data_IF_277928452647
#
_entry.id   IF_277928452647
#
_cell.length_a   1.000
_cell.length_b   1.000
_cell.length_c   1.000
_cell.angle_alpha   90.00
_cell.angle_beta   90.00
_cell.angle_gamma   90.00
#
_symmetry.space_group_name_H-M   'P 1'
#
loop_
_entity.id
_entity.type
_entity.pdbx_description
1 polymer ?
#
# COMPACT_ATOMS: atom_id res chain seq x y z
N UNK A 1 18.15 16.01 -7.71
CA UNK A 1 19.22 15.85 -8.12
C UNK A 1 19.41 15.88 -9.00
N UNK A 2 19.39 16.61 -10.02
CA UNK A 2 19.95 16.80 -11.42
C UNK A 2 21.46 16.36 -11.22
N UNK A 3 21.91 15.20 -11.86
CA UNK A 3 23.46 14.76 -12.04
C UNK A 3 24.11 15.58 -12.67
N UNK A 4 24.54 16.61 -12.24
CA UNK A 4 25.87 17.42 -12.68
C UNK A 4 27.02 16.95 -12.68
N UNK A 5 27.49 16.33 -13.87
CA UNK A 5 29.12 16.20 -13.87
C UNK A 5 29.92 17.11 -13.54
N UNK A 6 30.38 17.46 -12.18
CA UNK A 6 31.42 17.96 -12.28
C UNK A 6 32.86 17.49 -12.46
N UNK A 7 33.35 18.16 -13.61
CA UNK A 7 35.00 17.44 -13.64
C UNK A 7 35.84 18.36 -13.36
N UNK A 8 36.99 18.33 -12.58
CA UNK A 8 38.06 18.89 -12.37
C UNK A 8 38.76 19.42 -12.86
N UNK A 9 39.04 20.72 -12.61
CA UNK A 9 39.71 21.60 -13.79
C UNK A 9 40.92 20.77 -14.72
N UNK A 10 41.93 19.97 -13.89
CA UNK A 10 43.17 19.78 -14.20
C UNK A 10 43.02 18.74 -15.19
N UNK A 11 42.28 18.00 -15.60
CA UNK A 11 41.91 17.38 -16.46
C UNK A 11 41.44 18.22 -17.80
N UNK A 12 41.78 19.29 -18.10
CA UNK A 12 41.75 19.82 -19.71
C UNK A 12 43.36 20.32 -20.53
N UNK A 13 43.54 19.43 -20.16
CA UNK A 13 45.11 19.53 -20.32
C UNK A 13 45.07 19.91 -21.99
N UNK A 14 44.00 19.80 -22.94
CA UNK A 14 44.45 20.08 -24.03
C UNK A 14 42.99 20.64 -24.78
N UNK A 15 42.13 21.45 -24.24
CA UNK A 15 40.58 21.49 -25.01
C UNK A 15 40.59 23.22 -24.91
N UNK A 16 40.34 23.67 -25.69
CA UNK A 16 40.23 25.11 -25.45
C UNK A 16 38.89 25.32 -25.21
N UNK A 17 38.57 25.97 -23.95
CA UNK A 17 37.43 26.67 -23.06
C UNK A 17 37.24 28.09 -23.81
N UNK A 18 35.47 27.27 -24.38
CA UNK A 18 35.33 28.32 -25.20
C UNK A 18 33.95 29.59 -24.60
N UNK A 19 33.86 29.32 -23.23
CA UNK A 19 32.83 30.08 -22.58
C UNK A 19 32.90 29.70 -21.15
N UNK A 20 32.80 30.04 -20.31
CA UNK A 20 32.32 30.06 -18.64
C UNK A 20 31.28 30.86 -18.20
N UNK A 21 30.43 29.94 -18.36
CA UNK A 21 29.09 29.95 -17.95
C UNK A 21 28.47 30.08 -16.55
N UNK A 22 28.41 31.25 -15.53
CA UNK A 22 28.19 30.78 -14.15
C UNK A 22 26.68 30.23 -14.02
N UNK A 23 26.58 28.97 -13.68
CA UNK A 23 25.05 28.30 -12.77
C UNK A 23 24.67 29.32 -12.27
N UNK A 24 23.15 29.27 -12.97
CA UNK A 24 21.98 29.67 -12.34
C UNK A 24 21.35 29.06 -10.99
N UNK A 25 21.08 29.05 -9.83
CA UNK A 25 20.77 28.53 -8.86
C UNK A 25 19.30 28.25 -8.98
N UNK A 26 18.53 26.95 -8.74
CA UNK A 26 17.43 27.17 -8.75
C UNK A 26 16.82 27.61 -7.66
N UNK A 27 15.88 28.26 -8.25
CA UNK A 27 15.28 29.20 -6.81
C UNK A 27 14.06 28.55 -5.96
N UNK A 28 14.74 27.67 -4.77
CA UNK A 28 13.97 27.03 -3.86
C UNK A 28 13.32 28.31 -3.34
N UNK A 29 12.02 28.75 -3.25
CA UNK A 29 11.59 29.62 -2.51
C UNK A 29 10.84 28.67 -1.44
N UNK A 30 11.32 28.47 -0.08
CA UNK A 30 10.11 27.90 1.07
C UNK A 30 9.28 28.43 0.95
N UNK A 31 8.07 28.39 0.88
CA UNK A 31 6.87 29.59 1.19
C UNK A 31 6.98 30.18 2.19
N UNK A 32 6.67 31.66 2.43
CA UNK A 32 6.69 32.20 3.41
C UNK A 32 6.03 31.50 4.69
N UNK A 33 6.23 31.57 5.77
CA UNK A 33 5.71 30.28 6.96
C UNK A 33 4.09 30.69 7.17
N UNK A 34 3.82 32.12 6.86
CA UNK A 34 1.82 32.14 6.80
C UNK A 34 1.67 31.43 5.01
N UNK A 35 1.94 30.55 4.62
CA UNK A 35 1.47 29.69 3.92
C UNK A 35 0.53 28.86 4.47
N UNK A 36 0.92 28.04 5.47
CA UNK A 36 0.48 27.32 5.93
C UNK A 36 -1.10 27.37 6.40
N UNK A 37 -1.45 28.57 6.51
CA UNK A 37 -2.98 28.91 6.84
C UNK A 37 -4.04 28.43 6.35
N UNK A 38 -3.69 27.90 4.53
CA UNK A 38 -4.67 27.93 3.63
C UNK A 38 -5.18 26.89 3.22
N UNK A 39 -4.10 25.36 3.84
CA UNK A 39 -4.87 24.37 3.45
C UNK A 39 -4.76 23.62 2.09
N UNK A 40 -3.81 24.62 1.25
CA UNK A 40 -3.16 24.29 0.02
C UNK A 40 -2.04 23.40 0.40
N UNK A 41 -1.64 22.17 -0.25
CA UNK A 41 -0.36 20.85 -0.14
C UNK A 41 0.88 21.83 -0.99
N UNK A 42 2.03 22.38 -0.43
CA UNK A 42 3.13 23.25 -1.15
C UNK A 42 3.55 22.65 -2.09
N UNK A 43 3.35 23.26 -3.42
CA UNK A 43 3.93 23.46 -4.67
C UNK A 43 5.44 22.55 -4.61
N UNK A 44 5.46 21.30 -4.53
CA UNK A 44 6.91 20.89 -4.56
C UNK A 44 7.88 21.43 -6.06
N UNK A 45 7.12 21.92 -6.72
CA UNK A 45 8.07 21.76 -8.48
C UNK A 45 7.30 22.57 -9.26
N UNK A 46 8.09 24.11 -9.66
CA UNK A 46 7.49 24.50 -10.56
C UNK A 46 8.14 24.97 -12.22
N UNK A 47 8.53 23.30 -12.55
CA UNK A 47 8.82 23.31 -13.73
C UNK A 47 7.92 22.47 -14.81
N UNK A 48 8.54 21.81 -16.25
CA UNK A 48 8.10 21.48 -17.33
C UNK A 48 8.14 19.96 -16.32
N UNK A 49 7.15 18.81 -17.13
CA UNK A 49 7.38 17.63 -16.25
C UNK A 49 8.54 16.74 -17.27
N UNK A 50 9.58 16.63 -16.56
CA UNK A 50 10.82 16.43 -16.32
C UNK A 50 11.25 15.17 -15.52
N UNK A 51 12.23 14.38 -15.20
CA UNK A 51 12.88 13.86 -14.88
C UNK A 51 12.95 14.22 -13.21
N UNK A 52 13.59 16.13 -13.46
CA UNK A 52 13.45 16.44 -12.63
C UNK A 52 12.53 16.70 -11.64
N UNK A 53 11.41 16.32 -11.99
CA UNK A 53 10.11 16.63 -11.52
C UNK A 53 10.10 15.64 -10.11
N UNK A 54 10.22 14.69 -11.43
CA UNK A 54 10.35 12.84 -10.47
C UNK A 54 11.63 13.18 -9.21
N UNK A 55 12.76 13.51 -9.42
CA UNK A 55 13.90 13.80 -8.93
C UNK A 55 13.10 14.91 -7.29
N UNK A 56 12.59 15.64 -7.56
CA UNK A 56 12.28 16.94 -6.62
C UNK A 56 11.01 16.32 -5.68
N UNK A 57 10.25 15.79 -6.28
CA UNK A 57 8.87 15.13 -5.76
C UNK A 57 9.65 13.92 -4.76
N UNK A 58 10.57 12.78 -5.52
CA UNK A 58 11.12 12.05 -4.58
C UNK A 58 11.98 12.43 -3.39
N UNK A 59 12.98 13.55 -3.73
CA UNK A 59 13.52 14.53 -2.49
C UNK A 59 12.88 14.72 -1.71
N UNK A 60 11.57 15.78 -1.94
CA UNK A 60 10.56 15.90 -1.06
C UNK A 60 9.81 14.92 0.01
N UNK A 61 9.77 13.70 -1.24
CA UNK A 61 8.75 12.61 -0.51
C UNK A 61 10.07 12.29 1.11
N UNK A 62 11.39 11.83 0.71
CA UNK A 62 12.22 11.91 1.10
C UNK A 62 12.59 12.79 2.39
N UNK A 63 12.22 13.78 2.62
CA UNK A 63 13.05 14.95 3.23
C UNK A 63 12.21 15.62 4.48
N UNK A 64 10.75 15.25 3.98
CA UNK A 64 9.31 15.90 4.28
C UNK A 64 9.08 15.13 5.45
N UNK A 65 9.01 15.04 6.67
CA UNK A 65 8.13 14.15 8.14
C UNK A 65 7.27 13.78 7.87
N UNK A 66 6.01 14.18 6.66
CA UNK A 66 4.79 14.23 6.98
C UNK A 66 4.19 12.22 6.51
N UNK A 67 4.91 11.44 6.64
CA UNK A 67 4.33 10.01 6.44
C UNK A 67 3.19 9.82 7.63
N UNK A 68 1.89 10.10 7.15
CA UNK A 68 1.00 9.75 7.77
C UNK A 68 0.84 8.29 7.44
N UNK A 69 0.70 7.53 8.46
CA UNK A 69 0.15 5.96 8.50
C UNK A 69 -1.02 5.67 7.80
N UNK A 70 -1.21 5.30 6.94
CA UNK A 70 -2.47 5.21 5.52
C UNK A 70 -3.39 4.02 6.23
N UNK A 71 -3.08 3.22 6.87
CA UNK A 71 -3.76 2.49 7.77
C UNK A 71 -3.83 2.59 9.70
N UNK A 72 -3.81 4.30 9.65
CA UNK A 72 -4.82 4.72 11.03
C UNK A 72 -5.70 5.38 10.58
N UNK A 73 -6.70 4.35 10.33
CA UNK A 73 -7.66 4.72 10.31
C UNK A 73 -8.57 5.14 12.23
N UNK A 74 -8.29 6.74 12.28
CA UNK A 74 -9.33 6.96 13.73
C UNK A 74 -9.10 6.17 14.74
N UNK A 75 -8.52 5.50 15.04
CA UNK A 75 -8.26 4.74 16.36
C UNK A 75 -8.37 5.62 17.11
N UNK A 76 -9.26 6.21 17.68
CA UNK A 76 -9.76 6.99 19.00
C UNK A 76 -9.88 8.54 18.80
N UNK A 77 -10.51 8.96 17.39
CA UNK A 77 -11.11 10.33 17.56
C UNK A 77 -13.07 9.30 17.85
N UNK A 78 -12.98 9.92 18.75
CA UNK A 78 -14.12 10.10 19.51
C UNK A 78 -15.00 11.08 18.39
N UNK A 79 -15.60 10.69 17.83
CA UNK A 79 -16.24 11.81 17.27
C UNK A 79 -17.62 11.79 18.00
N UNK A 80 -17.74 12.46 19.10
CA UNK A 80 -18.70 13.12 19.13
C UNK A 80 -19.49 13.69 18.58
N UNK A 81 -20.81 13.51 17.87
CA UNK A 81 -21.85 14.47 17.43
C UNK A 81 -21.61 15.77 17.20
N UNK A 82 -20.94 16.41 16.43
CA UNK A 82 -21.01 18.11 16.72
C UNK A 82 -22.68 18.06 16.35
N UNK A 83 -23.09 18.78 17.15
CA UNK A 83 -24.60 19.14 17.66
C UNK A 83 -25.00 19.79 16.14
N UNK A 84 -25.35 19.51 15.11
CA UNK A 84 -26.35 20.37 14.19
C UNK A 84 -27.05 21.55 14.79
N UNK A 85 -26.81 22.27 14.05
CA UNK A 85 -27.63 23.54 14.11
C UNK A 85 -28.99 23.75 13.60
N UNK A 86 -29.74 22.97 14.71
CA UNK A 86 -31.23 23.50 14.32
C UNK A 86 -31.85 24.85 14.18
N UNK A 87 -32.61 24.83 13.10
CA UNK A 87 -33.26 26.74 13.15
C UNK A 87 -34.44 26.38 14.43
N UNK A 88 -34.32 27.85 15.02
CA UNK A 88 -35.09 28.41 15.79
C UNK A 88 -36.76 28.14 15.69
N UNK A 89 -37.96 27.65 15.74
CA UNK A 89 -39.21 27.61 15.39
C UNK A 89 -39.71 28.26 16.58
N UNK A 90 -40.27 29.29 16.74
CA UNK A 90 -40.94 29.61 18.33
C UNK A 90 -42.07 28.81 19.02
N UNK A 91 -41.97 29.33 20.03
CA UNK A 91 -42.45 28.84 21.34
C UNK A 91 -44.25 29.32 20.91
N UNK A 92 -44.91 28.44 21.80
CA UNK A 92 -46.10 28.44 22.21
C UNK A 92 -46.68 27.58 23.28
N UNK A 93 -47.08 28.10 24.26
CA UNK A 93 -46.59 27.65 25.94
C UNK A 93 -48.56 26.89 25.82
N UNK A 94 -48.76 25.62 26.40
CA UNK A 94 -49.35 26.17 28.07
C UNK A 94 -49.57 24.21 28.46
N UNK A 95 -49.61 24.68 29.95
CA UNK A 95 -50.29 23.85 30.92
C UNK A 95 -49.87 22.54 31.19
N UNK A 96 -49.90 21.60 32.82
CA UNK A 96 -49.04 20.34 32.96
C UNK A 96 -49.91 19.85 33.57
N UNK A 97 -49.51 18.55 33.96
CA UNK A 97 -50.58 17.68 35.35
C UNK A 97 -49.70 16.25 34.72
N UNK A 98 -48.20 16.23 36.17
CA UNK A 98 -48.75 15.75 37.02
C UNK A 98 -48.64 14.18 37.58
N UNK A 99 -47.50 13.60 38.15
CA UNK A 99 -47.35 12.16 39.02
C UNK A 99 -48.11 11.03 38.43
N UNK A 100 -46.91 9.71 39.20
CA UNK A 100 -47.24 8.74 39.65
C UNK A 100 -46.95 7.17 39.03
N UNK A 101 -46.07 6.67 38.46
CA UNK A 101 -45.49 5.61 39.80
C UNK A 101 -46.67 4.43 40.01
N UNK A 102 -45.50 3.32 39.45
CA UNK A 102 -45.35 1.91 40.02
C UNK A 102 -47.02 1.42 39.41
N UNK A 103 -46.46 0.49 38.90
CA UNK A 103 -47.04 -1.39 39.62
C UNK A 103 -46.62 -2.46 38.53
N UNK A 104 -46.06 -2.82 39.12
CA UNK A 104 -45.44 -4.67 38.90
C UNK A 104 -46.81 -5.36 39.02
N UNK A 105 -47.48 -6.43 38.23
CA UNK A 105 -48.04 -7.40 38.07
C UNK A 105 -47.61 -8.24 37.39
N UNK A 106 -47.92 -9.51 38.01
CA UNK A 106 -47.12 -10.84 37.77
C UNK A 106 -48.79 -11.75 37.18
N UNK A 107 -48.34 -12.63 35.87
CA UNK A 107 -49.16 -13.53 35.65
C UNK A 107 -50.52 -13.84 34.85
N UNK A 108 -50.88 -14.93 34.13
CA UNK A 108 -50.50 -16.17 33.60
C UNK A 108 -50.76 -16.53 32.29
N UNK A 109 -50.07 -17.34 31.59
CA UNK A 109 -50.43 -18.30 30.35
C UNK A 109 -51.93 -18.67 30.47
N UNK A 110 -52.34 -18.72 29.26
CA UNK A 110 -53.49 -19.21 29.28
C UNK A 110 -53.69 -19.93 27.58
N UNK A 111 -53.58 -21.10 27.66
CA UNK A 111 -53.21 -22.09 26.27
C UNK A 111 -54.93 -22.04 25.49
N UNK A 112 -55.09 -21.13 24.70
CA UNK A 112 -56.02 -21.39 23.31
C UNK A 112 -55.59 -21.56 21.77
N UNK A 113 -55.64 -22.90 21.62
CA UNK A 113 -55.93 -23.12 20.13
C UNK A 113 -56.78 -22.28 18.81
N UNK A 114 -56.50 -22.97 17.71
CA UNK A 114 -57.58 -22.25 16.81
C UNK A 114 -57.27 -21.24 16.25
N UNK A 115 -56.53 -21.23 14.76
CA UNK A 115 -57.37 -20.90 13.82
C UNK A 115 -56.00 -20.36 12.84
N UNK A 116 -55.60 -21.34 12.02
CA UNK A 116 -54.60 -20.67 10.44
C UNK A 116 -55.95 -20.32 9.62
N UNK A 117 -55.45 -18.82 8.97
CA UNK A 117 -56.16 -18.21 8.10
C UNK A 117 -55.51 -19.18 6.38
N UNK A 118 -56.81 -18.89 5.90
CA UNK A 118 -56.70 -19.53 4.65
C UNK A 118 -55.85 -19.60 3.71
N UNK A 119 -54.92 -19.89 2.50
CA UNK A 119 -53.53 -20.13 1.85
C UNK A 119 -54.34 -18.86 0.93
N UNK A 120 -53.81 -17.14 1.17
CA UNK A 120 -54.24 -16.32 -0.32
C UNK A 120 -53.71 -16.98 -1.34
N UNK A 121 -54.73 -16.92 -2.67
CA UNK A 121 -54.77 -17.27 -3.79
C UNK A 121 -53.70 -16.16 -4.55
N UNK A 122 -52.64 -16.51 -4.91
CA UNK A 122 -51.91 -14.96 -5.86
C UNK A 122 -51.66 -15.64 -6.95
N UNK A 123 -53.09 -14.64 -7.82
CA UNK A 123 -53.16 -14.96 -9.51
C UNK A 123 -52.49 -14.70 -10.27
N UNK A 124 -51.63 -13.84 -9.39
CA UNK A 124 -50.17 -13.56 -10.75
C UNK A 124 -49.26 -14.79 -10.68
N UNK A 125 -49.11 -15.86 -10.99
CA UNK A 125 -48.26 -16.96 -11.89
C UNK A 125 -47.54 -16.40 -13.20
N UNK A 126 -46.87 -16.12 -13.28
CA UNK A 126 -45.94 -15.55 -14.68
C UNK A 126 -45.38 -16.77 -14.88
N UNK A 127 -46.21 -17.85 -15.80
CA UNK A 127 -45.52 -18.66 -16.90
C UNK A 127 -44.72 -18.04 -17.44
N UNK A 128 -44.08 -18.87 -17.73
CA UNK A 128 -42.61 -18.27 -18.77
C UNK A 128 -41.37 -18.39 -18.69
N UNK A 129 -41.07 -18.08 -17.04
CA UNK A 129 -39.55 -17.98 -17.23
C UNK A 129 -38.90 -19.70 -16.97
N UNK A 130 -38.21 -19.79 -17.88
CA UNK A 130 -37.52 -20.90 -18.44
C UNK A 130 -36.57 -20.82 -17.27
N UNK A 131 -36.72 -21.94 -16.99
CA UNK A 131 -35.41 -22.77 -15.93
C UNK A 131 -33.75 -22.92 -16.55
N UNK A 132 -33.32 -21.99 -16.43
CA UNK A 132 -31.86 -21.73 -16.56
C UNK A 132 -31.32 -23.16 -16.69
N UNK A 133 -31.33 -24.01 -17.16
CA UNK A 133 -30.06 -24.98 -16.78
C UNK A 133 -28.77 -24.88 -15.69
N UNK A 134 -28.62 -25.27 -15.03
CA UNK A 134 -27.73 -25.05 -14.10
C UNK A 134 -26.71 -25.10 -15.01
N UNK A 135 -25.83 -23.58 -15.20
CA UNK A 135 -24.70 -23.58 -15.95
C UNK A 135 -23.58 -24.51 -15.47
N UNK A 136 -23.13 -25.52 -15.71
CA UNK A 136 -22.02 -26.63 -15.54
C UNK A 136 -20.75 -25.59 -15.39
N UNK A 137 -20.77 -24.53 -14.18
CA UNK A 137 -19.52 -24.19 -13.94
C UNK A 137 -18.38 -25.23 -13.45
N UNK A 138 -17.50 -25.30 -14.38
CA UNK A 138 -16.60 -25.95 -13.69
C UNK A 138 -15.81 -25.75 -12.46
N UNK A 139 -14.90 -26.99 -11.92
CA UNK A 139 -14.73 -26.59 -10.34
C UNK A 139 -13.92 -25.50 -10.14
N UNK A 140 -13.83 -24.61 -9.31
CA UNK A 140 -13.94 -23.85 -8.45
C UNK A 140 -12.08 -24.16 -8.36
N UNK A 141 -11.45 -22.76 -9.28
CA UNK A 141 -9.92 -22.57 -9.10
C UNK A 141 -10.29 -22.27 -7.46
N UNK A 142 -9.14 -23.35 -6.75
CA UNK A 142 -8.85 -23.41 -5.31
C UNK A 142 -8.40 -22.03 -5.32
N UNK A 143 -8.86 -20.95 -4.17
CA UNK A 143 -8.58 -19.70 -4.17
C UNK A 143 -6.79 -19.71 -3.54
N UNK A 144 -5.71 -19.18 -4.30
CA UNK A 144 -4.17 -19.29 -4.01
C UNK A 144 -3.94 -18.88 -2.43
N UNK A 145 -2.81 -19.76 -2.26
CA UNK A 145 -2.61 -19.21 -0.31
C UNK A 145 -1.75 -18.03 -0.69
N UNK A 146 -1.92 -16.73 0.43
CA UNK A 146 -1.35 -15.60 0.19
C UNK A 146 0.18 -15.60 0.97
N UNK A 147 -0.12 -17.22 2.08
CA UNK A 147 1.09 -17.03 3.18
C UNK A 147 2.65 -18.30 2.50
N UNK A 148 1.99 -18.67 1.01
CA UNK A 148 3.03 -19.08 -0.05
C UNK A 148 3.57 -18.52 -0.56
N UNK A 149 4.98 -18.63 -0.56
CA UNK A 149 6.03 -17.58 -2.14
C UNK A 149 5.07 -18.15 -3.62
N UNK A 150 4.84 -17.52 -4.36
CA UNK A 150 4.15 -17.32 -5.88
C UNK A 150 5.35 -17.85 -6.50
N UNK A 151 5.51 -19.30 -7.00
CA UNK A 151 6.74 -19.97 -7.39
C UNK A 151 6.44 -19.71 -9.41
N UNK A 152 6.52 -18.54 -9.77
CA UNK A 152 6.30 -18.49 -11.16
C UNK A 152 7.22 -18.02 -11.60
N UNK A 153 7.94 -18.12 -12.51
CA UNK A 153 9.53 -17.08 -13.20
C UNK A 153 9.60 -15.81 -13.15
N UNK A 154 8.19 -14.98 -13.79
CA UNK A 154 8.02 -13.78 -13.37
C UNK A 154 8.37 -12.83 -12.35
N UNK A 155 8.09 -14.08 -10.91
CA UNK A 155 8.05 -13.45 -9.67
C UNK A 155 9.68 -13.74 -9.44
N UNK A 156 10.81 -12.43 -9.08
CA UNK A 156 11.94 -13.11 -8.18
C UNK A 156 11.64 -13.34 -6.69
N UNK A 157 12.49 -14.70 -6.09
CA UNK A 157 12.41 -14.66 -5.35
C UNK A 157 12.73 -13.98 -4.43
N UNK A 158 11.91 -14.62 -2.92
CA UNK A 158 11.86 -14.12 -1.87
C UNK A 158 13.29 -14.52 -1.58
N UNK A 159 14.03 -13.88 -0.31
CA UNK A 159 14.71 -14.26 0.80
C UNK A 159 14.08 -15.66 1.74
N UNK A 160 15.08 -16.53 1.59
CA UNK A 160 14.50 -17.91 1.89
C UNK A 160 13.93 -17.74 3.66
N UNK A 161 14.60 -16.87 4.44
CA UNK A 161 14.02 -17.23 5.82
C UNK A 161 12.47 -16.24 5.99
N UNK A 162 12.47 -14.79 5.21
CA UNK A 162 11.16 -14.59 4.91
C UNK A 162 10.30 -15.48 3.94
N UNK A 163 9.97 -16.11 3.20
CA UNK A 163 9.40 -16.92 2.70
C UNK A 163 9.05 -17.98 3.65
N UNK A 164 9.92 -18.68 4.03
CA UNK A 164 9.50 -19.60 5.28
C UNK A 164 8.92 -19.23 6.62
N UNK A 165 9.46 -18.07 7.54
CA UNK A 165 8.60 -17.23 7.79
C UNK A 165 7.07 -17.06 7.75
N UNK A 166 6.96 -16.76 6.42
CA UNK A 166 5.35 -16.06 6.02
C UNK A 166 4.65 -17.75 5.85
N UNK A 167 5.34 -18.42 5.37
CA UNK A 167 4.66 -19.63 5.31
C UNK A 167 4.18 -20.44 6.93
N UNK A 168 4.91 -20.06 7.76
CA UNK A 168 4.55 -20.45 9.55
C UNK A 168 3.85 -19.57 10.18
N UNK A 169 3.48 -18.33 9.58
CA UNK A 169 2.18 -17.41 10.47
C UNK A 169 1.06 -18.22 10.82
N UNK A 170 0.90 -18.29 12.07
CA UNK A 170 -0.26 -18.86 12.92
C UNK A 170 -1.54 -18.09 12.66
N UNK A 171 -2.55 -18.41 11.65
CA UNK A 171 -3.23 -17.69 11.25
C UNK A 171 -4.59 -18.34 12.40
N UNK A 172 -4.30 -19.22 13.19
CA UNK A 172 -4.86 -19.17 14.79
C UNK A 172 -5.21 -17.96 15.15
N UNK A 173 -4.27 -17.47 15.67
CA UNK A 173 -4.20 -15.95 15.96
C UNK A 173 -5.27 -15.19 15.71
N UNK A 174 -6.16 -14.25 16.90
CA UNK A 174 -6.94 -13.38 16.10
C UNK A 174 -6.60 -12.29 15.83
N UNK A 175 -5.97 -11.59 14.59
CA UNK A 175 -5.87 -10.37 14.98
C UNK A 175 -6.26 -9.19 15.73
N UNK A 176 -5.29 -7.99 16.16
CA UNK A 176 -6.12 -7.00 16.76
C UNK A 176 -7.56 -6.06 16.43
N UNK A 177 -7.62 -5.69 15.25
CA UNK A 177 -8.50 -5.56 14.46
C UNK A 177 -8.71 -6.03 13.34
N UNK A 178 -10.42 -6.44 13.27
CA UNK A 178 -11.37 -6.81 12.19
C UNK A 178 -11.47 -6.01 11.34
N UNK A 179 -10.80 -4.51 11.13
CA UNK A 179 -11.40 -3.70 10.10
C UNK A 179 -11.19 -4.07 8.65
N UNK A 180 -11.46 -4.37 7.55
CA UNK A 180 -11.35 -4.47 6.59
C UNK A 180 -10.18 -3.32 5.62
N UNK A 181 -10.37 -2.36 6.06
CA UNK A 181 -9.17 -1.07 5.32
C UNK A 181 -7.66 -2.33 5.90
N UNK A 182 -7.12 -2.71 6.89
CA UNK A 182 -6.14 -3.22 7.43
C UNK A 182 -5.71 -4.21 6.31
N UNK A 183 -6.51 -4.67 5.58
CA UNK A 183 -6.23 -5.80 4.51
C UNK A 183 -6.12 -5.20 3.17
N UNK A 184 -5.71 -3.86 3.24
CA UNK A 184 -5.59 -3.38 1.80
C UNK A 184 -4.53 -3.25 1.41
N UNK A 185 -4.09 -2.12 0.67
CA UNK A 185 -2.87 -2.34 0.15
C UNK A 185 -2.82 -1.05 -0.63
N UNK A 186 -1.71 -0.40 -0.32
CA UNK A 186 -1.01 1.21 -0.86
C UNK A 186 -0.57 1.13 -2.34
N UNK A 187 -0.12 0.07 -3.25
CA UNK A 187 0.17 -0.59 -4.12
C UNK A 187 -0.19 -1.65 -4.71
N UNK A 188 -0.39 -2.09 -5.59
CA UNK A 188 -0.91 -3.28 -6.42
C UNK A 188 -0.40 -4.48 -5.56
N UNK A 189 -0.66 -5.83 -4.80
CA UNK A 189 0.30 -6.87 -4.46
C UNK A 189 0.98 -7.47 -5.69
N UNK A 190 2.15 -7.50 -5.24
CA UNK A 190 3.20 -7.75 -6.52
C UNK A 190 2.87 -8.99 -7.32
N UNK A 191 1.68 -10.14 -6.81
CA UNK A 191 1.62 -11.59 -7.17
C UNK A 191 -0.12 -11.07 -8.73
N UNK A 192 -0.36 -9.47 -8.38
CA UNK A 192 -1.22 -9.34 -8.57
C UNK A 192 -1.37 -9.87 -10.21
N UNK A 193 0.35 -8.72 -10.63
CA UNK A 193 0.79 -8.12 -11.78
C UNK A 193 1.16 -9.77 -12.51
N UNK A 194 1.39 -10.48 -11.95
CA UNK A 194 2.11 -11.85 -12.41
C UNK A 194 1.65 -13.33 -12.28
N UNK A 195 0.33 -12.84 -11.87
CA UNK A 195 -0.41 -14.72 -11.54
C UNK A 195 -1.82 -14.44 -12.14
N UNK A 196 -1.15 -14.52 -13.68
CA UNK A 196 -1.85 -14.86 -14.83
C UNK A 196 -1.31 -15.56 -15.60
N UNK A 197 -2.47 -16.56 -16.32
CA UNK A 197 -1.55 -17.89 -17.58
C UNK A 197 -1.36 -17.07 -18.46
N UNK A 198 -1.68 -15.98 -18.97
CA UNK A 198 -2.21 -15.05 -19.96
C UNK A 198 -1.04 -13.75 -20.63
N UNK A 199 -0.14 -13.87 -20.87
CA UNK A 199 1.09 -12.99 -21.01
C UNK A 199 -0.04 -11.67 -21.57
N UNK A 200 -0.72 -11.27 -22.74
CA UNK A 200 -1.05 -10.21 -23.17
C UNK A 200 -1.95 -9.41 -21.53
N UNK A 201 -2.51 -10.34 -20.85
CA UNK A 201 -2.98 -9.97 -19.48
C UNK A 201 -1.56 -9.48 -18.37
N UNK A 202 -0.96 -10.05 -18.60
CA UNK A 202 0.54 -9.47 -17.47
C UNK A 202 1.13 -8.40 -18.28
N UNK A 203 1.31 -8.09 -19.53
CA UNK A 203 1.66 -7.00 -20.15
C UNK A 203 1.02 -5.86 -20.06
N UNK A 204 -0.48 -5.93 -19.98
CA UNK A 204 -1.42 -4.85 -19.70
C UNK A 204 -1.12 -4.45 -18.46
N UNK A 205 -1.10 -5.41 -17.57
CA UNK A 205 -0.89 -5.10 -15.80
C UNK A 205 -0.01 -4.34 -15.46
N UNK A 206 1.11 -4.84 -16.02
CA UNK A 206 2.16 -3.98 -15.75
C UNK A 206 2.29 -2.85 -16.29
N UNK A 207 1.96 -2.89 -17.79
CA UNK A 207 2.28 -1.42 -18.67
C UNK A 207 1.22 -0.65 -17.79
N UNK A 208 0.05 -0.78 -17.71
CA UNK A 208 -1.09 0.05 -17.02
C UNK A 208 -0.53 0.62 -15.44
N UNK A 209 0.54 0.11 -14.72
CA UNK A 209 1.05 0.13 -13.83
C UNK A 209 2.12 1.17 -13.97
N UNK A 210 2.70 0.89 -14.89
CA UNK A 210 3.93 1.76 -15.09
C UNK A 210 3.50 3.16 -15.43
N UNK A 211 2.41 3.20 -16.44
CA UNK A 211 1.77 4.40 -16.33
C UNK A 211 1.49 5.38 -15.00
N UNK A 212 0.54 4.57 -14.36
CA UNK A 212 0.29 4.98 -12.87
C UNK A 212 0.94 4.88 -11.51
N UNK A 213 2.40 4.70 -11.86
CA UNK A 213 3.14 4.05 -10.23
C UNK A 213 3.21 5.75 -10.23
N UNK A 214 4.00 7.12 -10.67
CA UNK A 214 4.01 8.47 -10.78
C UNK A 214 2.98 8.86 -9.58
N UNK A 215 1.69 8.49 -10.34
CA UNK A 215 0.85 9.28 -9.37
C UNK A 215 0.47 8.62 -8.59
N UNK A 216 0.65 7.99 -7.86
CA UNK A 216 0.52 6.99 -6.52
C UNK A 216 1.60 6.90 -6.11
N UNK A 217 2.84 7.06 -6.06
CA UNK A 217 3.16 7.97 -5.46
C UNK A 217 3.70 9.46 -4.96
N UNK A 218 3.02 10.04 -6.09
CA UNK A 218 2.80 11.29 -5.58
C UNK A 218 1.70 11.43 -4.48
N UNK A 219 0.81 11.28 -4.94
CA UNK A 219 -0.13 10.66 -3.83
C UNK A 219 0.09 10.34 -2.69
N UNK A 220 0.92 9.45 -2.49
CA UNK A 220 1.75 9.27 -1.22
C UNK A 220 2.58 10.80 -0.12
N UNK A 221 3.09 11.57 -1.56
CA UNK A 221 3.71 12.32 -0.84
C UNK A 221 2.85 13.81 -0.71
N UNK A 222 1.56 13.82 -0.83
CA UNK A 222 1.19 14.88 -0.90
C UNK A 222 -0.50 14.55 -0.08
N UNK A 223 -1.02 13.80 -0.28
CA UNK A 223 -2.54 13.69 0.93
C UNK A 223 -2.53 12.59 1.63
N UNK A 224 -2.72 13.36 2.43
CA UNK A 224 -2.51 13.12 4.25
C UNK A 224 -3.28 11.59 4.17
N UNK A 225 -4.01 11.22 4.33
CA UNK A 225 -4.99 10.41 3.99
C UNK A 225 -5.13 9.60 2.22
N UNK A 226 -3.62 8.83 1.85
CA UNK A 226 -4.01 7.92 0.58
C UNK A 226 -4.60 6.82 0.60
N UNK A 227 -5.59 6.77 -0.96
CA UNK A 227 -6.43 5.47 -0.86
C UNK A 227 -5.82 4.07 -0.44
N UNK A 228 -6.03 3.04 0.36
CA UNK A 228 -5.85 1.96 0.57
C UNK A 228 -7.37 1.29 0.06
N UNK A 229 -6.54 0.25 -1.03
CA UNK A 229 -7.26 -0.44 -2.03
C UNK A 229 -7.24 -1.74 -1.98
N UNK A 230 -8.20 -2.45 -1.59
CA UNK A 230 -8.24 -4.27 -1.94
C UNK A 230 -8.01 -4.47 -3.35
N UNK A 231 -7.18 -6.10 -2.99
CA UNK A 231 -6.97 -6.23 -4.19
C UNK A 231 -7.37 -6.43 -5.43
N UNK A 232 -8.97 -6.37 -5.44
CA UNK A 232 -10.02 -6.46 -6.70
C UNK A 232 -10.33 -5.26 -7.14
N UNK A 233 -9.93 -3.90 -5.95
CA UNK A 233 -10.05 -2.82 -6.77
C UNK A 233 -8.78 -2.17 -7.26
N UNK A 234 -7.60 -2.64 -7.20
CA UNK A 234 -6.01 -2.98 -7.39
C UNK A 234 -6.61 -3.26 -9.01
N UNK A 235 -7.05 -4.62 -9.23
CA UNK A 235 -7.15 -5.29 -10.30
C UNK A 235 -8.19 -4.37 -11.45
N UNK A 236 -9.38 -3.87 -10.69
CA UNK A 236 -10.46 -3.39 -11.80
C UNK A 236 -9.35 -1.54 -12.16
N UNK A 237 -8.61 -1.17 -11.24
CA UNK A 237 -8.14 -0.12 -11.87
C UNK A 237 -6.63 -0.56 -13.13
N UNK A 238 -6.23 -1.35 -12.64
CA UNK A 238 -5.33 -1.91 -13.94
C UNK A 238 -5.47 -2.62 -14.86
N UNK A 239 -6.81 -3.09 -14.91
CA UNK A 239 -7.90 -3.80 -15.97
C UNK A 239 -8.01 -3.01 -17.09
N UNK A 240 -8.21 -1.58 -16.55
CA UNK A 240 -8.47 -0.24 -17.65
C UNK A 240 -10.31 -0.56 -17.11
N UNK A 241 -10.72 -1.00 -16.01
CA UNK A 241 -12.01 -1.32 -15.73
C UNK A 241 -12.81 0.21 -15.19
N UNK A 242 -12.34 0.87 -14.17
CA UNK A 242 -12.35 2.22 -14.20
C UNK A 242 -13.10 3.42 -14.83
N UNK A 243 -12.63 3.75 -15.95
CA UNK A 243 -13.15 4.74 -17.34
C UNK A 243 -13.91 3.61 -17.85
N UNK A 244 -14.24 2.86 -18.09
CA UNK A 244 -15.41 1.96 -19.44
C UNK A 244 -16.75 2.67 -18.74
N UNK A 245 -16.80 3.74 -18.02
CA UNK A 245 -18.52 3.70 -17.04
C UNK A 245 -19.13 4.36 -18.14
N UNK A 246 -19.73 3.46 -18.45
CA UNK A 246 -20.90 4.12 -19.85
C UNK A 246 -22.93 3.56 -18.78
N UNK A 247 -22.60 2.39 -18.85
CA UNK A 247 -23.30 1.65 -18.15
C UNK A 247 -24.24 1.97 -16.38
N UNK A 248 -25.29 2.71 -16.57
CA UNK A 248 -25.82 3.19 -15.70
C UNK A 248 -25.97 3.14 -14.25
N UNK A 249 -26.05 1.11 -14.01
CA UNK A 249 -26.40 0.50 -12.81
C UNK A 249 -25.47 -0.44 -12.24
N UNK A 250 -24.85 -0.69 -12.67
CA UNK A 250 -23.60 -2.05 -11.96
C UNK A 250 -23.20 -1.27 -10.78
N UNK A 251 -23.20 -1.89 -9.73
CA UNK A 251 -22.34 -2.51 -8.47
C UNK A 251 -21.12 -1.89 -8.71
N UNK A 252 -20.46 -1.99 -10.07
CA UNK A 252 -18.79 -1.97 -10.51
C UNK A 252 -18.84 -0.33 -10.60
N UNK A 253 -19.74 0.23 -11.29
CA UNK A 253 -19.63 1.65 -11.55
C UNK A 253 -19.96 3.08 -10.44
N UNK A 254 -20.38 2.58 -9.25
CA UNK A 254 -20.23 3.58 -8.01
C UNK A 254 -18.95 3.11 -7.26
N UNK A 255 -18.35 1.56 -7.19
CA UNK A 255 -16.76 1.70 -6.59
C UNK A 255 -15.82 2.01 -7.30
N UNK A 256 -16.12 2.22 -8.98
CA UNK A 256 -15.14 3.06 -9.53
C UNK A 256 -15.28 4.56 -9.86
N UNK A 257 -16.54 5.40 -9.49
CA UNK A 257 -16.91 6.69 -9.67
C UNK A 257 -16.08 7.33 -8.12
N UNK A 258 -16.00 6.90 -7.52
CA UNK A 258 -15.41 7.30 -6.31
C UNK A 258 -13.70 6.91 -5.97
N UNK A 259 -13.03 6.20 -6.83
CA UNK A 259 -12.40 5.46 -6.72
C UNK A 259 -11.13 6.67 -7.57
N UNK A 260 -11.96 6.87 -8.80
CA UNK A 260 -11.14 7.75 -10.05
C UNK A 260 -11.45 9.59 -9.64
N UNK A 261 -12.73 9.71 -8.83
CA UNK A 261 -12.77 10.84 -7.87
C UNK A 261 -11.32 10.99 -6.96
N UNK A 262 -10.68 10.11 -6.58
CA UNK A 262 -9.67 10.15 -5.20
C UNK A 262 -8.12 10.07 -6.74
N UNK A 263 -8.10 9.17 -7.21
CA UNK A 263 -6.89 8.84 -8.07
C UNK A 263 -6.97 10.22 -8.81
N UNK A 264 -8.07 10.70 -9.71
CA UNK A 264 -7.73 12.07 -10.48
C UNK A 264 -6.66 13.14 -10.10
N UNK A 265 -7.15 13.54 -9.41
CA UNK A 265 -5.83 14.77 -8.58
C UNK A 265 -4.42 14.15 -8.62
N UNK A 266 -3.88 13.57 -8.16
CA UNK A 266 -2.80 12.48 -8.23
C UNK A 266 -2.59 12.57 -9.56
N UNK A 267 -3.21 12.39 -10.61
CA UNK A 267 -2.61 11.87 -11.92
C UNK A 267 -2.41 13.43 -12.30
N UNK A 268 -3.86 13.99 -12.28
CA UNK A 268 -3.44 15.29 -13.06
C UNK A 268 -2.21 15.87 -12.58
N UNK A 269 -1.76 16.24 -11.35
CA UNK A 269 -0.42 16.44 -10.45
C UNK A 269 0.54 16.25 -10.97
N UNK A 270 0.37 14.95 -11.31
CA UNK A 270 1.95 14.41 -11.96
C UNK A 270 2.28 14.85 -13.59
N UNK A 271 1.33 15.82 -13.89
CA UNK A 271 0.97 15.69 -15.72
C UNK A 271 0.97 14.49 -16.35
N UNK A 272 -0.10 13.78 -15.56
CA UNK A 272 -0.99 12.43 -16.78
C UNK A 272 -1.90 13.10 -16.78
N UNK A 273 -1.75 14.22 -17.51
CA UNK A 273 -3.65 14.70 -17.43
C UNK A 273 -4.30 14.40 -18.66
N UNK A 274 -4.08 12.80 -19.17
CA UNK A 274 -4.10 12.60 -20.01
C UNK A 274 -4.10 11.03 -20.02
N UNK A 275 -5.09 10.45 -18.95
CA UNK A 275 -6.01 9.16 -19.12
C UNK A 275 -6.61 8.70 -20.18
N UNK A 276 -6.44 10.04 -21.41
CA UNK A 276 -7.24 10.03 -22.70
C UNK A 276 -7.31 8.34 -23.13
N UNK A 277 -5.74 8.00 -23.03
CA UNK A 277 -5.21 6.76 -23.57
C UNK A 277 -5.28 5.80 -22.17
N UNK A 278 -6.12 5.70 -21.59
CA UNK A 278 -6.23 5.12 -19.90
C UNK A 278 -7.76 4.52 -20.15
N UNK A 279 -7.88 2.94 -20.29
CA UNK A 279 -6.74 1.74 -20.59
C UNK A 279 -6.25 2.27 -21.90
N UNK A 280 -4.95 2.09 -22.03
CA UNK A 280 -4.06 2.02 -23.23
C UNK A 280 -4.53 0.94 -23.97
N UNK A 281 -5.19 1.69 -25.45
CA UNK A 281 -5.28 0.30 -26.35
C UNK A 281 -4.87 -0.98 -26.37
N UNK A 282 -4.98 -1.95 -26.62
CA UNK A 282 -4.14 -3.08 -26.81
C UNK A 282 -3.04 -3.05 -27.84
N UNK A 283 -3.16 -2.12 -28.75
CA UNK A 283 -1.73 -1.67 -29.51
C UNK A 283 -0.87 -1.11 -29.01
N UNK A 284 -0.88 -0.55 -28.40
CA UNK A 284 0.00 0.26 -27.39
C UNK A 284 0.38 -0.40 -25.81
N UNK A 285 -0.33 -1.90 -25.55
CA UNK A 285 0.43 -2.12 -24.62
C UNK A 285 1.97 -3.06 -25.25
N UNK A 286 2.85 -2.31 -24.50
CA UNK A 286 3.83 -2.58 -24.50
C UNK A 286 3.74 -4.12 -24.33
N UNK A 287 4.95 -5.22 -24.57
CA UNK A 287 5.84 -6.32 -24.25
C UNK A 287 6.68 -6.26 -23.08
N UNK A 288 6.50 -6.84 -21.96
CA UNK A 288 7.53 -6.88 -21.24
C UNK A 288 8.21 -8.26 -21.12
N UNK A 289 9.93 -8.51 -21.64
CA UNK A 289 11.05 -9.15 -21.02
C UNK A 289 10.35 -9.90 -19.79
N UNK A 290 11.19 -10.67 -19.65
CA UNK A 290 11.54 -11.69 -18.17
C UNK A 290 12.30 -10.60 -16.87
N UNK A 291 13.06 -10.35 -17.24
CA UNK A 291 14.24 -9.53 -16.46
C UNK A 291 13.32 -8.15 -16.11
N UNK A 292 12.35 -6.97 -17.27
CA UNK A 292 11.99 -6.36 -17.10
C UNK A 292 10.38 -6.10 -16.15
N UNK A 293 9.95 -7.54 -16.47
CA UNK A 293 8.76 -8.15 -15.56
C UNK A 293 8.88 -8.26 -13.90
N UNK A 294 10.79 -8.93 -13.58
CA UNK A 294 11.16 -9.08 -12.61
C UNK A 294 11.10 -7.83 -11.87
N UNK A 295 11.85 -6.85 -12.28
CA UNK A 295 12.31 -5.58 -12.08
C UNK A 295 10.90 -4.80 -11.34
N UNK A 296 10.00 -4.44 -12.52
CA UNK A 296 8.89 -4.03 -11.90
C UNK A 296 7.87 -4.70 -10.61
N UNK A 297 8.37 -6.43 -11.03
CA UNK A 297 7.22 -7.16 -9.47
C UNK A 297 8.67 -6.98 -8.28
N UNK A 298 9.80 -6.38 -8.37
CA UNK A 298 10.57 -6.26 -7.57
C UNK A 298 10.55 -4.91 -6.76
N UNK A 299 10.47 -3.43 -7.19
CA UNK A 299 9.65 -2.34 -7.51
C UNK A 299 8.82 -2.43 -6.86
N UNK A 300 7.27 -2.82 -6.85
CA UNK A 300 6.46 -3.14 -6.15
C UNK A 300 6.31 -3.71 -4.72
N UNK A 301 6.94 -4.69 -4.95
CA UNK A 301 7.15 -5.50 -3.63
C UNK A 301 7.93 -5.16 -2.63
N UNK A 302 9.40 -4.78 -3.06
CA UNK A 302 9.90 -3.18 -2.28
C UNK A 302 9.49 -2.34 -1.52
N UNK A 303 8.68 -1.65 -2.34
CA UNK A 303 7.84 -0.53 -2.22
C UNK A 303 6.86 -0.87 -1.05
N UNK A 304 6.09 -1.65 -1.24
CA UNK A 304 5.15 -2.10 -0.71
C UNK A 304 5.48 -2.64 0.87
N UNK A 305 6.40 -3.22 0.61
CA UNK A 305 7.75 -4.24 2.15
C UNK A 305 7.81 -2.90 3.08
N UNK A 306 8.56 -2.12 3.09
CA UNK A 306 8.67 -0.87 3.60
C UNK A 306 7.67 -0.11 3.92
N UNK A 307 6.80 0.58 3.20
CA UNK A 307 5.40 0.95 3.79
C UNK A 307 4.67 0.42 4.35
N UNK A 308 4.37 -1.10 4.47
CA UNK A 308 4.27 -1.86 5.54
C UNK A 308 4.80 -2.18 6.72
N UNK A 309 6.22 -2.17 6.64
CA UNK A 309 7.11 -2.29 7.50
C UNK A 309 6.79 -0.26 8.71
N UNK A 310 6.84 0.02 7.97
CA UNK A 310 6.68 1.46 8.75
C UNK A 310 4.98 1.70 9.52
N UNK A 311 4.33 1.09 9.16
CA UNK A 311 3.11 0.85 9.54
C UNK A 311 2.79 0.06 10.47
N UNK A 312 3.56 -1.64 10.42
CA UNK A 312 3.33 -1.82 11.84
C UNK A 312 4.60 -1.76 12.66
N UNK A 313 5.62 -0.93 12.50
CA UNK A 313 6.52 -0.44 13.79
C UNK A 313 5.91 1.06 14.41
N UNK A 314 5.04 1.89 13.34
CA UNK A 314 4.46 2.73 14.40
C UNK A 314 3.30 1.79 15.09
N UNK A 315 2.07 1.00 14.57
CA UNK A 315 0.94 0.43 15.41
C UNK A 315 1.99 -0.04 16.51
N UNK A 316 2.74 -1.12 16.12
CA UNK A 316 3.50 -2.00 17.14
C UNK A 316 3.96 -1.30 18.65
N UNK A 317 4.83 -0.13 17.99
CA UNK A 317 6.15 0.67 18.95
C UNK A 317 4.92 1.85 19.80
N UNK A 318 3.71 1.88 19.24
CA UNK A 318 3.30 3.45 19.58
C UNK A 318 4.25 4.55 19.35
N UNK A 319 4.95 4.40 18.39
CA UNK A 319 5.88 6.03 17.64
C UNK A 319 5.85 5.65 16.30
N UNK A 320 6.60 7.58 15.94
CA UNK A 320 6.73 7.56 14.62
C UNK A 320 8.21 7.81 15.09
N UNK A 321 9.23 7.03 14.49
CA UNK A 321 10.38 6.80 14.33
C UNK A 321 10.88 6.65 12.74
N UNK A 322 10.26 7.24 11.97
CA UNK A 322 10.55 6.86 10.80
C UNK A 322 12.08 7.00 10.07
N UNK A 323 12.92 8.31 10.78
CA UNK A 323 14.63 7.90 10.82
C UNK A 323 15.28 6.46 10.86
N UNK A 324 14.88 5.99 12.52
CA UNK A 324 15.38 4.64 12.71
C UNK A 324 14.97 3.68 11.66
N UNK A 325 13.57 3.23 11.76
CA UNK A 325 13.05 2.50 10.42
C UNK A 325 13.47 2.79 9.04
N UNK A 326 14.30 3.81 8.80
CA UNK A 326 14.57 4.03 7.34
C UNK A 326 16.02 3.35 7.02
N UNK A 327 17.04 3.03 8.50
CA UNK A 327 18.21 2.42 8.97
C UNK A 327 17.71 0.71 8.73
N UNK A 328 16.79 0.58 8.91
CA UNK A 328 16.24 -0.95 8.14
C UNK A 328 16.40 -1.14 6.99
N UNK A 329 16.18 -0.38 6.24
CA UNK A 329 16.72 -0.59 4.74
C UNK A 329 17.77 -0.15 3.75
N UNK A 330 18.52 -0.89 2.76
CA UNK A 330 19.82 -0.19 2.03
C UNK A 330 18.87 1.23 1.27
N UNK A 331 20.11 2.04 0.93
CA UNK A 331 19.71 3.35 0.67
C UNK A 331 18.80 4.49 1.49
N UNK A 332 17.97 3.90 2.48
CA UNK A 332 17.22 4.62 3.25
C UNK A 332 16.24 5.48 2.61
N UNK A 333 15.55 5.42 1.22
CA UNK A 333 15.07 5.86 0.20
C UNK A 333 13.62 4.87 1.03
N UNK A 334 11.97 5.12 0.87
CA UNK A 334 10.96 4.87 0.94
C UNK A 334 10.14 4.11 -0.63
N UNK A 335 10.24 5.08 -1.81
CA UNK A 335 9.81 5.08 -2.76
C UNK A 335 11.14 5.53 -4.03
N UNK A 336 10.66 4.87 -5.12
CA UNK A 336 11.76 5.09 -5.72
C UNK A 336 13.13 4.55 -5.83
N UNK A 337 13.18 3.26 -5.77
CA UNK A 337 14.36 1.85 -5.24
C UNK A 337 15.00 1.80 -6.36
N UNK A 338 16.76 2.74 -6.86
CA UNK A 338 17.05 2.57 -8.19
C UNK A 338 17.37 0.68 -7.47
N UNK A 339 17.56 0.06 -9.24
CA UNK A 339 17.54 -1.49 -9.44
C UNK A 339 18.93 -2.15 -8.71
N UNK A 340 20.10 -1.21 -8.68
CA UNK A 340 21.13 -1.73 -7.74
C UNK A 340 20.72 -1.87 -6.83
N UNK A 341 19.87 -1.39 -5.95
CA UNK A 341 19.62 -2.09 -4.61
C UNK A 341 18.89 -3.37 -4.15
N UNK A 342 18.88 -3.68 -5.47
CA UNK A 342 18.08 -5.74 -5.50
C UNK A 342 18.50 -6.36 -4.76
N UNK A 343 19.72 -6.49 -4.77
CA UNK A 343 21.12 -7.09 -4.32
C UNK A 343 21.61 -6.78 -3.07
N UNK A 344 21.01 -5.64 -2.43
CA UNK A 344 21.47 -4.36 -1.24
C UNK A 344 20.55 -5.34 0.04
N UNK A 345 21.02 -4.82 1.52
CA UNK A 345 20.14 -4.77 2.64
C UNK A 345 20.05 -6.54 2.74
N UNK A 346 18.62 -6.14 2.94
CA UNK A 346 17.72 -7.68 3.60
C UNK A 346 18.41 -8.52 1.93
N UNK A 347 18.08 -8.30 0.54
CA UNK A 347 18.18 -8.75 -0.26
C UNK A 347 20.04 -9.43 -0.58
N UNK A 348 20.71 -8.81 0.39
CA UNK A 348 21.99 -9.40 0.40
C UNK A 348 22.39 -10.79 0.13
N UNK A 349 23.06 -11.54 -0.77
CA UNK A 349 23.29 -13.17 -0.77
C UNK A 349 24.99 -13.21 0.66
N UNK A 350 25.40 -12.09 1.15
CA UNK A 350 25.87 -12.16 2.23
C UNK A 350 25.03 -11.96 3.50
N UNK A 351 25.63 -13.45 4.13
CA UNK A 351 24.60 -12.77 5.70
C UNK A 351 25.48 -11.77 6.57
N UNK A 352 26.50 -11.57 6.42
CA UNK A 352 27.32 -10.54 7.31
C UNK A 352 26.63 -9.05 6.68
N UNK A 353 26.57 -8.78 5.32
CA UNK A 353 26.04 -7.53 4.73
C UNK A 353 24.10 -7.19 5.13
N UNK A 354 23.43 -8.44 5.02
CA UNK A 354 21.99 -8.42 5.28
C UNK A 354 21.95 -8.74 6.78
N UNK A 355 22.99 -9.10 7.78
CA UNK A 355 23.47 -8.80 9.39
C UNK A 355 22.52 -7.21 10.30
N UNK A 356 23.52 -6.31 9.42
CA UNK A 356 23.72 -4.98 9.66
C UNK A 356 21.81 -4.75 9.68
N UNK A 357 21.15 -4.95 8.77
CA UNK A 357 19.78 -4.52 8.34
C UNK A 357 18.98 -5.16 9.20
N UNK A 358 18.96 -6.68 9.85
CA UNK A 358 18.50 -7.32 10.63
C UNK A 358 18.73 -6.69 11.99
N UNK A 359 20.13 -6.16 12.53
CA UNK A 359 20.36 -5.91 13.67
C UNK A 359 19.53 -4.64 13.92
N UNK A 360 19.11 -3.75 12.96
CA UNK A 360 18.17 -2.65 12.96
C UNK A 360 17.01 -2.69 13.11
N UNK A 361 16.53 -3.67 12.69
CA UNK A 361 15.23 -4.40 12.49
C UNK A 361 14.54 -4.69 13.88
N UNK A 362 15.67 -5.63 14.21
CA UNK A 362 15.41 -6.46 15.45
C UNK A 362 15.40 -5.23 16.70
N UNK A 363 16.38 -4.49 16.91
CA UNK A 363 16.10 -3.26 17.81
C UNK A 363 14.56 -2.32 18.12
N UNK A 364 14.54 -2.44 17.13
CA UNK A 364 12.86 -1.45 16.76
C UNK A 364 11.64 -2.86 17.04
N UNK A 365 12.37 -4.18 16.84
CA UNK A 365 11.05 -5.14 17.47
C UNK A 365 10.99 -4.76 19.36
N UNK A 366 11.99 -4.64 19.71
CA UNK A 366 12.49 -5.04 21.28
C UNK A 366 10.81 -4.00 21.62
N UNK A 367 10.59 -2.92 21.10
CA UNK A 367 9.55 -1.90 21.48
C UNK A 367 8.11 -2.23 21.01
N UNK A 368 8.30 -3.57 20.43
CA UNK A 368 6.86 -3.91 19.56
C UNK A 368 6.16 -4.18 20.44
N UNK A 369 4.91 -4.27 20.73
CA UNK A 369 3.84 -4.64 22.04
C UNK A 369 3.20 -5.58 20.90
N UNK A 370 3.02 -7.05 20.81
CA UNK A 370 2.48 -7.87 19.84
C UNK A 370 1.70 -9.13 20.79
N UNK A 371 0.79 -10.09 20.28
CA UNK A 371 0.59 -11.14 21.07
C UNK A 371 1.06 -11.81 21.39
N UNK A 372 2.01 -12.23 20.36
CA UNK A 372 3.29 -13.53 20.53
C UNK A 372 4.76 -12.60 21.05
N UNK A 373 4.84 -13.49 22.21
CA UNK A 373 6.40 -12.59 22.82
C UNK A 373 7.39 -12.51 22.18
N UNK A 374 7.98 -11.78 21.90
CA UNK A 374 9.75 -11.23 21.53
C UNK A 374 10.64 -11.89 21.79
N UNK A 375 11.17 -13.00 20.47
CA UNK A 375 11.84 -14.03 20.78
C UNK A 375 12.90 -13.42 21.56
N UNK A 376 13.78 -14.78 22.45
CA UNK A 376 14.71 -14.15 23.54
C UNK A 376 16.03 -13.97 22.69
N UNK A 377 16.35 -14.34 21.44
CA UNK A 377 17.40 -13.97 20.97
C UNK A 377 17.42 -12.23 19.97
N UNK A 378 16.32 -11.97 19.71
CA UNK A 378 15.97 -10.86 18.99
C UNK A 378 16.48 -9.54 20.40
N UNK A 379 16.16 -10.35 22.18
CA UNK A 379 16.40 -9.75 23.39
C UNK A 379 17.50 -9.29 23.22
N UNK A 380 18.62 -10.09 22.94
CA UNK A 380 20.15 -10.24 22.97
C UNK A 380 20.82 -9.17 22.31
N UNK A 381 20.07 -8.38 21.20
CA UNK A 381 20.71 -7.32 20.11
C UNK A 381 20.93 -6.12 21.16
N UNK A 382 20.54 -5.89 22.39
CA UNK A 382 20.73 -4.90 23.20
C UNK A 382 22.46 -4.92 24.02
N UNK A 383 22.61 -6.61 24.41
CA UNK A 383 23.67 -6.68 24.49
C UNK A 383 25.46 -6.03 23.92
N UNK A 384 25.34 -6.03 23.18
CA UNK A 384 26.02 -5.16 21.62
C UNK A 384 27.54 -6.18 22.19
N UNK A 385 27.23 -7.19 22.23
CA UNK A 385 28.39 -7.95 21.90
C UNK A 385 28.47 -8.93 20.84
N UNK A 386 29.58 -9.44 20.05
CA UNK A 386 30.05 -9.86 18.69
C UNK A 386 29.09 -11.26 18.11
N UNK A 387 28.44 -11.47 17.53
CA UNK A 387 27.95 -12.14 16.93
C UNK A 387 28.30 -13.32 16.09
N UNK A 388 28.68 -14.80 16.36
CA UNK A 388 28.81 -15.80 15.43
C UNK A 388 27.82 -16.16 14.59
N UNK A 389 28.25 -16.62 13.25
CA UNK A 389 27.55 -16.85 11.94
C UNK A 389 26.12 -17.36 12.10
N UNK A 390 26.09 -18.49 12.91
CA UNK A 390 25.00 -19.44 13.66
C UNK A 390 24.15 -18.41 14.52
N UNK A 391 24.55 -17.47 15.17
CA UNK A 391 23.40 -16.44 16.23
C UNK A 391 22.94 -15.31 14.61
N UNK A 392 24.08 -15.38 13.97
CA UNK A 392 23.71 -13.92 12.64
C UNK A 392 22.26 -15.01 12.14
N UNK A 393 22.38 -16.09 11.84
CA UNK A 393 21.06 -16.96 11.08
C UNK A 393 19.91 -17.55 12.07
N UNK A 394 20.56 -17.59 13.19
CA UNK A 394 19.05 -18.03 14.13
C UNK A 394 18.58 -16.26 14.72
N UNK A 395 19.57 -15.40 14.61
CA UNK A 395 18.61 -13.96 14.42
C UNK A 395 17.57 -13.66 13.40
N UNK A 396 18.20 -13.27 12.28
CA UNK A 396 17.72 -13.68 10.65
C UNK A 396 16.46 -14.46 10.51
N UNK A 397 16.16 -15.90 11.19
CA UNK A 397 15.14 -16.47 11.13
C UNK A 397 13.61 -16.25 12.42
N UNK A 398 14.57 -15.78 13.64
CA UNK A 398 13.59 -14.98 14.54
C UNK A 398 12.65 -13.56 14.01
N UNK A 399 13.56 -12.79 13.60
CA UNK A 399 13.23 -11.75 13.08
C UNK A 399 12.33 -11.80 12.09
N UNK A 400 12.00 -13.02 10.72
CA UNK A 400 11.19 -12.71 9.83
C UNK A 400 10.41 -13.34 10.59
N UNK A 401 9.87 -14.35 11.22
CA UNK A 401 9.11 -15.21 11.87
C UNK A 401 7.99 -14.00 12.82
N UNK A 402 9.41 -13.24 13.49
CA UNK A 402 8.37 -11.93 14.28
C UNK A 402 7.85 -10.95 13.54
N UNK A 403 8.53 -10.92 12.31
CA UNK A 403 7.52 -9.46 11.72
C UNK A 403 6.24 -10.22 10.98
N UNK A 404 6.88 -11.10 10.13
CA UNK A 404 5.75 -11.95 9.50
C UNK A 404 4.19 -12.49 10.71
N UNK A 405 4.49 -12.44 11.68
CA UNK A 405 3.24 -12.98 12.77
C UNK A 405 2.85 -11.58 13.34
N UNK A 406 4.17 -10.95 13.56
CA UNK A 406 3.44 -9.33 14.10
C UNK A 406 2.40 -8.43 13.01
N UNK A 407 2.50 -8.87 11.43
CA UNK A 407 1.98 -8.59 10.77
C UNK A 407 0.69 -8.96 10.41
N UNK A 408 0.62 -10.46 10.58
CA UNK A 408 -0.85 -10.99 10.41
C UNK A 408 -1.76 -10.28 12.02
N UNK A 409 -1.33 -10.16 12.99
CA UNK A 409 -1.96 -10.03 14.14
C UNK A 409 -2.38 -7.91 14.04
N UNK A 410 -1.90 -7.51 13.75
CA UNK A 410 -2.18 -5.79 13.04
C UNK A 410 -3.33 -6.06 12.22
N UNK A 411 -2.76 -6.74 11.02
CA UNK A 411 -3.48 -6.08 9.66
C UNK A 411 -4.43 -7.85 8.93
N UNK A 412 -4.62 -8.45 9.52
CA UNK A 412 -4.73 -9.82 9.18
C UNK A 412 -4.48 -10.26 7.95
N UNK A 413 -3.90 -10.05 7.08
CA UNK A 413 -3.38 -10.66 5.66
C UNK A 413 -2.00 -10.91 5.96
N UNK A 414 -1.46 -11.66 4.57
CA UNK A 414 -0.12 -11.49 4.32
C UNK A 414 0.63 -10.47 4.48
N UNK A 415 1.80 -10.73 5.22
CA UNK A 415 2.82 -9.31 4.61
C UNK A 415 3.58 -9.61 3.31
N UNK A 416 3.82 -8.31 2.26
CA UNK A 416 4.75 -8.46 1.39
C UNK A 416 6.01 -8.50 1.61
N UNK A 417 6.81 -9.29 1.44
CA UNK A 417 7.74 -10.04 1.72
C UNK A 417 8.93 -9.16 0.97
N UNK A 418 10.19 -8.80 1.16
CA UNK A 418 11.02 -8.26 0.39
C UNK A 418 11.64 -9.72 -0.65
N UNK A 419 11.93 -8.79 -1.83
CA UNK A 419 12.48 -9.92 -3.10
C UNK A 419 13.84 -9.64 -3.75
N UNK A 420 14.60 -10.30 -4.30
CA UNK A 420 15.47 -10.15 -5.01
C UNK A 420 15.58 -10.71 -6.33
N UNK A 421 16.68 -9.78 -7.04
CA UNK A 421 17.07 -9.99 -8.53
C UNK A 421 17.85 -10.97 -8.48
N UNK A 422 17.92 -11.84 -9.20
CA UNK A 422 19.35 -12.94 -9.53
C UNK A 422 19.91 -12.35 -10.24
N UNK A 423 19.33 -11.66 -11.58
CA UNK A 423 19.81 -11.85 -12.79
C UNK A 423 20.58 -10.34 -12.55
N UNK A 424 21.58 -10.47 -13.48
CA UNK A 424 22.66 -8.91 -13.69
C UNK A 424 22.15 -8.09 -14.22
N UNK A 425 21.94 -6.49 -13.46
CA UNK A 425 21.00 -5.60 -14.30
C UNK A 425 22.24 -5.30 -15.39
N UNK A 426 21.60 -5.03 -16.41
CA UNK A 426 22.07 -4.29 -18.08
C UNK A 426 22.47 -3.26 -17.57
N UNK A 427 23.51 -2.99 -16.96
CA UNK A 427 24.22 -1.60 -17.10
C UNK A 427 24.02 -0.66 -18.48
N UNK A 428 23.26 0.36 -18.76
CA UNK A 428 23.24 1.11 -19.71
C UNK A 428 24.58 1.05 -20.16
N UNK A 429 25.07 0.47 -20.95
CA UNK A 429 26.62 0.94 -21.85
C UNK A 429 25.99 2.23 -22.38
N UNK A 430 25.92 3.36 -22.05
CA UNK A 430 25.53 4.09 -23.07
C UNK A 430 25.29 5.44 -22.60
N UNK A 431 25.68 6.28 -21.71
CA UNK A 431 25.88 8.00 -21.78
C UNK A 431 27.83 8.36 -21.55
N UNK A 432 28.42 7.85 -22.27
CA UNK A 432 29.81 8.68 -21.97
C UNK A 432 30.12 10.07 -22.93
#
# INVERSE_FOLDING_TARGET
>A
MDVTLIRPLDVFDRENILEIVPLLEPHFGLPDDNAHAAGAPPTLYTGNSTEEKIGAIQKAAIQTPWYHDPFETNFGRDRSPSPSPNPVASSSSLVPHANSSFTKSVTPSRSAAVRQPPPRHNPYSTAGRTKALPSNKGPAKTPRNKFSALMVPEMPPSIASMADALAQVDQGVVPYSTDSSDRRYIFPEPALLVNTPYADRRNKLLHHWMLLADGFIYMLTQHPDPPLLSGQQWRDILEGLITKCGAVDSRVYRRSDSLEDRIRPALEACNLPNLTNFPAPAHEIREFTLAETQEIVWQVAETNFRFEFISLDKRASRRMRLAEVKECFAGHMLVGMPLEMSKLGWASTSLEERHVYIMRTATLMLDWTTKSACPSIIRRVADRRPWSQGEMEALEIAVCQYYTQAFWEYFGRAAVVPLRLDHDLEKEEGEL
#
